data_IF_050830186801
#
_entry.id   IF_050830186801
#
_cell.length_a   1.000
_cell.length_b   1.000
_cell.length_c   1.000
_cell.angle_alpha   90.00
_cell.angle_beta   90.00
_cell.angle_gamma   90.00
#
_symmetry.space_group_name_H-M   'P 1'
#
loop_
_entity.id
_entity.type
_entity.pdbx_description
1 polymer ?
#
# COMPACT_ATOMS: atom_id res chain seq x y z
N UNK A 1 -12.22 4.88 20.43
CA UNK A 1 -12.62 5.07 19.01
C UNK A 1 -13.19 3.75 18.49
N UNK A 2 -14.47 2.88 18.56
CA UNK A 2 -14.45 1.55 18.17
C UNK A 2 -14.91 1.53 16.58
N UNK A 3 -14.62 0.24 15.33
CA UNK A 3 -15.12 0.21 14.35
C UNK A 3 -14.76 1.40 12.93
N UNK A 4 -13.57 1.39 12.94
CA UNK A 4 -12.83 3.13 12.60
C UNK A 4 -12.69 2.57 11.14
N UNK A 5 -12.80 3.83 10.47
CA UNK A 5 -12.87 3.26 8.86
C UNK A 5 -11.70 4.13 8.13
N UNK A 6 -11.21 4.05 7.12
CA UNK A 6 -10.33 4.81 6.30
C UNK A 6 -10.58 5.99 6.43
N UNK A 7 -12.01 6.43 5.84
CA UNK A 7 -12.30 7.54 5.99
C UNK A 7 -12.71 8.79 6.69
N UNK A 8 -12.01 8.20 8.14
CA UNK A 8 -11.95 8.49 9.46
C UNK A 8 -10.79 9.27 9.61
N UNK A 9 -10.19 9.39 8.72
CA UNK A 9 -8.47 9.50 8.54
C UNK A 9 -8.62 11.17 8.62
N UNK A 10 -7.69 11.90 9.38
CA UNK A 10 -8.20 13.45 9.75
C UNK A 10 -7.37 14.28 10.39
N UNK A 11 -7.72 15.33 11.44
CA UNK A 11 -7.43 16.00 12.10
C UNK A 11 -8.51 15.92 13.41
N UNK A 12 -8.31 15.37 14.49
CA UNK A 12 -8.93 15.09 15.56
C UNK A 12 -8.15 16.65 16.28
N UNK A 13 -9.70 17.30 16.98
CA UNK A 13 -9.81 18.25 18.05
C UNK A 13 -10.18 17.66 19.35
N UNK A 14 -9.50 18.60 20.76
CA UNK A 14 -9.49 18.47 21.59
C UNK A 14 -10.17 19.56 22.30
N UNK A 15 -11.39 20.05 22.59
CA UNK A 15 -11.90 21.61 23.45
C UNK A 15 -11.79 21.47 24.74
N UNK A 16 -11.43 22.35 25.34
CA UNK A 16 -11.79 22.55 26.69
C UNK A 16 -12.13 24.12 26.66
N UNK A 17 -13.11 24.41 27.38
CA UNK A 17 -14.16 25.51 27.93
C UNK A 17 -14.52 25.63 28.90
N UNK A 18 -14.47 26.74 29.42
CA UNK A 18 -14.73 27.17 31.05
C UNK A 18 -15.80 27.98 31.22
N UNK A 19 -16.15 28.22 32.22
CA UNK A 19 -17.72 28.47 32.39
C UNK A 19 -17.28 30.19 32.88
N UNK A 20 -18.72 30.70 32.88
CA UNK A 20 -18.72 32.25 33.46
C UNK A 20 -18.15 32.67 35.13
N UNK A 21 -17.32 33.75 34.77
CA UNK A 21 -16.97 34.75 34.46
C UNK A 21 -16.31 34.68 33.37
N UNK A 22 -15.14 34.09 33.73
CA UNK A 22 -14.19 33.84 32.54
C UNK A 22 -14.23 32.92 31.59
N UNK A 23 -14.65 32.83 30.23
CA UNK A 23 -14.93 32.59 28.84
C UNK A 23 -13.49 32.12 28.30
N UNK A 24 -12.69 30.83 28.90
CA UNK A 24 -11.66 30.83 28.38
C UNK A 24 -12.10 28.73 27.16
N UNK A 25 -11.70 29.36 26.33
CA UNK A 25 -11.21 27.87 25.10
C UNK A 25 -10.07 27.70 24.85
N UNK A 26 -9.74 26.52 25.19
CA UNK A 26 -8.64 25.62 24.51
C UNK A 26 -8.58 24.98 23.55
N UNK A 27 -7.76 24.65 22.51
CA UNK A 27 -7.95 23.66 21.70
C UNK A 27 -6.76 23.18 21.06
N UNK A 28 -6.69 22.09 21.66
CA UNK A 28 -5.50 21.20 20.79
C UNK A 28 -5.90 20.09 19.63
N UNK A 29 -5.02 19.43 18.83
CA UNK A 29 -5.30 19.26 17.35
C UNK A 29 -4.15 18.04 16.97
N UNK A 30 -4.38 16.76 16.64
CA UNK A 30 -3.21 15.81 16.45
C UNK A 30 -4.39 14.90 14.91
N UNK A 31 -3.36 14.80 14.36
CA UNK A 31 -3.61 14.09 13.05
C UNK A 31 -3.92 12.40 13.55
N UNK A 32 -5.01 11.63 12.69
CA UNK A 32 -4.74 10.42 12.50
C UNK A 32 -5.23 9.70 11.40
N UNK A 33 -4.06 8.70 11.17
CA UNK A 33 -3.98 8.23 9.79
C UNK A 33 -4.56 6.58 10.30
N UNK A 34 -5.64 6.11 9.47
CA UNK A 34 -6.10 4.71 9.27
C UNK A 34 -5.45 4.16 8.24
N UNK A 35 -5.04 3.16 8.65
CA UNK A 35 -4.25 2.59 7.48
C UNK A 35 -4.45 0.94 7.46
N UNK A 36 -4.71 0.51 6.34
CA UNK A 36 -5.10 -1.32 5.87
C UNK A 36 -3.69 -1.82 5.52
N UNK A 37 -2.81 -2.25 6.61
CA UNK A 37 -1.42 -3.07 5.96
C UNK A 37 -2.20 -4.32 5.19
N UNK A 38 -1.04 -4.96 4.66
CA UNK A 38 -1.58 -6.13 4.01
C UNK A 38 -2.03 -7.20 4.52
N UNK A 39 -2.65 -7.66 4.24
CA UNK A 39 -3.50 -9.07 5.35
C UNK A 39 -2.72 -10.41 4.94
N UNK A 40 -1.92 -10.54 3.85
CA UNK A 40 -1.03 -11.49 3.01
C UNK A 40 0.30 -11.43 2.11
N UNK A 41 0.78 -11.94 2.00
CA UNK A 41 2.36 -11.58 1.60
C UNK A 41 1.70 -11.35 -0.06
N UNK A 42 2.16 -11.03 -0.78
CA UNK A 42 1.95 -11.04 -2.35
C UNK A 42 2.38 -12.22 -3.12
N UNK A 43 1.40 -12.58 -4.03
CA UNK A 43 1.04 -14.13 -4.78
C UNK A 43 1.83 -13.85 -6.33
N UNK A 44 2.72 -14.43 -6.93
CA UNK A 44 3.59 -14.38 -7.46
C UNK A 44 2.93 -15.96 -8.66
N UNK A 45 2.67 -15.27 -10.29
CA UNK A 45 2.20 -16.03 -10.84
C UNK A 45 2.82 -15.66 -11.95
N UNK A 46 3.26 -17.30 -12.51
CA UNK A 46 4.65 -16.82 -13.94
C UNK A 46 3.70 -17.77 -14.88
N UNK A 47 4.07 -17.24 -16.02
CA UNK A 47 2.99 -18.12 -17.41
C UNK A 47 3.67 -19.54 -17.81
N UNK A 48 4.78 -19.71 -16.67
CA UNK A 48 5.42 -21.10 -17.16
C UNK A 48 5.87 -21.48 -16.15
N UNK A 49 5.75 -22.82 -15.50
CA UNK A 49 6.72 -23.59 -13.80
C UNK A 49 7.42 -24.24 -14.08
N UNK A 50 8.54 -24.05 -15.65
CA UNK A 50 9.86 -24.36 -16.28
C UNK A 50 10.26 -23.30 -17.39
N UNK A 51 11.74 -22.77 -17.08
CA UNK A 51 12.34 -21.98 -17.93
C UNK A 51 13.78 -22.49 -17.94
N UNK A 52 14.02 -22.26 -19.52
CA UNK A 52 15.11 -23.11 -19.61
C UNK A 52 16.22 -21.62 -20.35
N UNK A 53 17.11 -21.86 -20.39
CA UNK A 53 17.91 -20.89 -21.19
C UNK A 53 17.61 -19.90 -22.36
N UNK A 54 17.35 -18.91 -22.26
CA UNK A 54 16.78 -18.27 -23.38
C UNK A 54 15.51 -18.08 -23.38
N UNK A 55 14.58 -18.71 -22.78
CA UNK A 55 13.09 -18.30 -22.59
C UNK A 55 13.02 -16.99 -21.85
N UNK A 56 11.65 -16.49 -22.18
CA UNK A 56 11.32 -14.94 -21.91
C UNK A 56 10.85 -15.36 -20.77
N UNK A 57 11.24 -14.57 -19.36
CA UNK A 57 10.05 -15.17 -18.19
C UNK A 57 8.83 -14.02 -18.06
N UNK A 58 7.90 -14.43 -18.08
CA UNK A 58 6.39 -13.81 -18.14
C UNK A 58 5.71 -13.82 -16.88
N UNK A 59 5.55 -13.02 -15.93
CA UNK A 59 3.99 -13.13 -14.80
C UNK A 59 4.10 -12.06 -14.13
N UNK A 60 3.19 -12.07 -12.99
CA UNK A 60 2.19 -10.94 -12.19
C UNK A 60 2.81 -11.42 -10.53
N UNK A 61 3.34 -10.18 -10.40
CA UNK A 61 3.19 -10.26 -8.88
C UNK A 61 1.93 -9.53 -8.71
N UNK A 62 1.09 -10.08 -7.50
CA UNK A 62 -0.35 -9.10 -7.03
C UNK A 62 -0.26 -9.13 -5.46
N UNK A 63 -0.40 -7.85 -5.26
CA UNK A 63 -0.12 -7.87 -4.01
C UNK A 63 -2.07 -7.68 -3.22
N UNK A 64 -2.44 -8.16 -2.20
CA UNK A 64 -3.77 -7.98 -1.45
C UNK A 64 -3.79 -6.52 -1.66
N UNK A 65 -5.35 -5.93 -0.88
CA UNK A 65 -5.80 -4.33 -1.14
C UNK A 65 -5.13 -3.58 0.24
N UNK A 66 -4.20 -2.58 0.05
CA UNK A 66 -3.76 -1.59 1.62
C UNK A 66 -3.40 -0.62 0.99
N UNK A 67 -3.67 0.11 2.12
CA UNK A 67 -4.18 1.86 1.96
C UNK A 67 -2.78 2.33 3.40
N UNK A 68 -2.08 2.79 2.68
CA UNK A 68 -1.86 3.45 1.35
C UNK A 68 -1.18 1.99 0.59
N UNK A 69 -1.28 2.67 -0.99
CA UNK A 69 -0.69 1.33 -1.73
C UNK A 69 0.52 0.94 -1.44
N UNK A 70 0.93 -0.61 -1.62
CA UNK A 70 2.03 -1.28 -1.46
C UNK A 70 3.08 -1.12 -2.83
N UNK A 71 4.37 -1.21 -2.47
CA UNK A 71 5.37 -0.79 -3.21
C UNK A 71 5.95 -2.36 -3.06
N UNK A 72 5.18 -2.66 -4.26
CA UNK A 72 6.18 -3.90 -4.27
C UNK A 72 7.73 -3.79 -5.36
N UNK A 73 8.73 -4.88 -5.06
CA UNK A 73 9.84 -5.26 -5.34
C UNK A 73 10.14 -6.48 -6.13
N UNK A 74 10.27 -6.99 -7.02
CA UNK A 74 10.62 -8.37 -7.58
C UNK A 74 12.36 -8.48 -7.91
N UNK A 75 12.23 -9.85 -7.36
CA UNK A 75 13.81 -10.24 -7.65
C UNK A 75 13.79 -11.34 -8.54
N UNK A 76 14.76 -11.65 -9.31
CA UNK A 76 14.93 -13.27 -10.04
C UNK A 76 16.21 -13.36 -9.51
N UNK A 77 16.64 -14.61 -8.88
CA UNK A 77 17.69 -15.02 -8.64
C UNK A 77 18.01 -14.48 -7.36
N UNK A 78 17.94 -13.93 -6.86
CA UNK A 78 18.45 -12.46 -6.12
C UNK A 78 18.85 -11.44 -6.18
N UNK A 79 18.90 -10.95 -7.52
CA UNK A 79 18.90 -10.04 -8.80
C UNK A 79 17.76 -9.09 -8.06
N UNK A 80 17.61 -7.78 -8.16
CA UNK A 80 16.43 -6.81 -7.93
C UNK A 80 16.22 -6.66 -9.79
N UNK A 81 15.30 -6.49 -10.04
CA UNK A 81 14.44 -6.10 -11.33
C UNK A 81 14.81 -5.06 -11.12
N UNK A 82 15.22 -3.78 -12.08
CA UNK A 82 14.71 -2.50 -12.04
C UNK A 82 13.85 -1.85 -13.00
N UNK A 83 12.85 -1.39 -12.29
CA UNK A 83 11.81 -0.57 -12.83
C UNK A 83 12.92 -0.06 -14.60
N UNK A 84 11.96 -0.41 -15.65
CA UNK A 84 12.42 -0.55 -16.76
C UNK A 84 11.95 -1.31 -17.75
N UNK A 85 11.56 -1.40 -19.15
CA UNK A 85 11.00 -2.25 -20.02
C UNK A 85 10.52 -3.90 -19.23
N UNK A 86 11.31 -3.83 -18.59
CA UNK A 86 10.95 -5.33 -18.02
C UNK A 86 9.96 -5.64 -17.12
N UNK A 87 9.62 -4.20 -16.31
CA UNK A 87 8.94 -4.23 -15.09
C UNK A 87 7.70 -2.68 -15.39
N UNK A 88 6.54 -3.61 -15.11
CA UNK A 88 5.23 -2.36 -14.97
C UNK A 88 4.77 -2.61 -13.99
N UNK A 89 4.42 -1.75 -13.54
CA UNK A 89 3.80 -1.60 -11.97
C UNK A 89 2.52 -0.73 -12.63
N UNK A 90 1.55 -1.54 -11.97
CA UNK A 90 0.03 -1.06 -12.06
C UNK A 90 -0.42 -0.95 -10.75
N UNK A 91 -1.18 0.07 -10.37
CA UNK A 91 -1.62 0.86 -9.24
C UNK A 91 -2.95 0.37 -9.91
N UNK A 92 -3.63 -0.34 -9.39
CA UNK A 92 -5.68 -0.29 -9.31
C UNK A 92 -5.72 -0.07 -8.15
N UNK A 93 -5.56 1.11 -7.70
CA UNK A 93 -6.54 2.10 -6.65
C UNK A 93 -5.92 1.22 -5.25
N UNK A 94 -7.28 1.49 -4.52
CA UNK A 94 -7.35 0.58 -2.93
C UNK A 94 -7.27 -0.83 -3.34
N UNK A 95 -7.71 -1.20 -4.62
CA UNK A 95 -8.03 -2.62 -4.31
C UNK A 95 -6.92 -3.30 -4.53
N UNK A 96 -5.89 -3.37 -5.69
CA UNK A 96 -4.74 -4.52 -5.79
C UNK A 96 -3.32 -3.86 -5.96
N UNK A 97 -2.20 -3.78 -5.60
CA UNK A 97 -0.77 -3.52 -6.69
C UNK A 97 -0.30 -4.73 -7.36
N UNK A 98 -0.25 -4.62 -8.38
CA UNK A 98 0.21 -5.77 -9.50
C UNK A 98 1.55 -5.53 -9.98
N UNK A 99 2.72 -6.03 -10.10
CA UNK A 99 3.81 -5.90 -10.87
C UNK A 99 3.68 -7.37 -12.04
N UNK A 100 4.05 -6.67 -13.11
CA UNK A 100 4.25 -7.32 -14.32
C UNK A 100 5.63 -7.80 -14.64
N UNK A 101 6.35 -8.56 -14.60
CA UNK A 101 7.38 -9.05 -14.90
C UNK A 101 7.18 -9.28 -16.39
N UNK A 102 7.73 -8.98 -17.51
CA UNK A 102 8.02 -9.35 -19.32
C UNK A 102 9.29 -9.16 -19.59
N UNK A 103 10.08 -9.71 -19.79
CA UNK A 103 11.27 -10.16 -20.47
C UNK A 103 12.47 -9.90 -19.60
N UNK A 104 13.57 -10.89 -19.23
CA UNK A 104 15.38 -10.63 -18.69
C UNK A 104 15.78 -11.63 -19.88
#
# INVERSE_FOLDING_TARGET
LRDVQRAMSGKYLCEVSTDAPDFLTKLVSANMNIVRPLEQKPVIELEKSRYNLGDTLRGNCTSPPSSPPTNLTLYVNGNKVGAGPYLKTVHFGEEENTVTLTQL
#
